data_IF_964467624882
#
_entry.id   IF_964467624882
#
_cell.length_a   1.000
_cell.length_b   1.000
_cell.length_c   1.000
_cell.angle_alpha   90.00
_cell.angle_beta   90.00
_cell.angle_gamma   90.00
#
_symmetry.space_group_name_H-M   'P 1'
#
loop_
_entity.id
_entity.type
_entity.pdbx_description
1 polymer ?
#
# COMPACT_ATOMS: atom_id res chain seq x y z
N UNK A 1 14.35 -1.66 7.57
CA UNK A 1 13.79 -2.81 6.77
C UNK A 1 12.40 -1.96 5.51
N UNK A 2 12.71 -2.46 5.34
CA UNK A 2 11.75 -1.90 3.94
C UNK A 2 10.37 -2.70 3.28
N UNK A 3 9.51 -2.32 3.83
CA UNK A 3 8.04 -3.13 3.61
C UNK A 3 7.31 -2.03 2.38
N UNK A 4 6.86 -2.80 1.86
CA UNK A 4 5.73 -2.34 0.70
C UNK A 4 4.59 -2.83 1.27
N UNK A 5 3.45 -2.40 1.48
CA UNK A 5 2.07 -2.54 1.53
C UNK A 5 1.36 -1.90 0.54
N UNK A 6 0.43 -2.84 -0.09
CA UNK A 6 -0.58 -2.64 -1.09
C UNK A 6 -1.76 -3.54 -1.34
N UNK A 7 -2.90 -3.36 -1.86
CA UNK A 7 -4.10 -3.94 -1.85
C UNK A 7 -4.54 -3.91 -3.69
N UNK A 8 -5.44 -5.11 -4.11
CA UNK A 8 -6.02 -4.65 -5.35
C UNK A 8 -6.45 -3.46 -5.39
N UNK A 9 -6.81 -3.03 -6.61
CA UNK A 9 -7.43 -1.65 -7.03
C UNK A 9 -9.15 -1.76 -6.46
N UNK A 10 -9.31 -2.97 -6.46
CA UNK A 10 -10.65 -2.85 -6.50
C UNK A 10 -11.23 -2.97 -4.89
N UNK A 11 -10.71 -3.23 -4.14
CA UNK A 11 -10.54 -3.07 -2.75
C UNK A 11 -10.51 -2.06 -1.98
N UNK A 12 -9.30 -0.88 -2.65
CA UNK A 12 -9.35 0.06 -2.54
C UNK A 12 -10.20 1.11 -2.96
N UNK A 13 -11.08 0.59 -4.20
CA UNK A 13 -12.36 1.83 -4.26
C UNK A 13 -13.30 0.87 -3.62
N UNK A 14 -13.65 0.19 -3.10
CA UNK A 14 -14.78 -0.54 -2.13
C UNK A 14 -14.39 0.26 -1.10
N UNK A 15 -13.35 0.47 0.00
CA UNK A 15 -13.08 1.42 0.86
C UNK A 15 -13.60 3.01 0.71
N UNK A 16 -12.97 3.00 -0.64
CA UNK A 16 -13.52 4.72 -0.42
C UNK A 16 -14.80 5.10 -0.61
N UNK A 17 -15.66 3.65 -1.58
CA UNK A 17 -17.15 3.92 -1.48
C UNK A 17 -17.85 4.19 0.07
N UNK A 18 -17.18 2.90 0.13
CA UNK A 18 -18.03 2.09 1.78
C UNK A 18 -17.80 3.36 3.07
N UNK A 19 -16.46 3.72 3.25
CA UNK A 19 -16.43 4.56 4.01
C UNK A 19 -16.34 6.02 4.44
N UNK A 20 -15.68 6.67 2.93
CA UNK A 20 -16.32 7.89 2.44
C UNK A 20 -17.01 8.59 1.84
N UNK A 21 -17.96 7.56 1.26
CA UNK A 21 -19.15 7.98 0.41
C UNK A 21 -18.90 8.36 -0.85
N UNK A 22 -17.39 8.64 -1.21
CA UNK A 22 -17.38 8.65 -2.37
C UNK A 22 -17.81 7.85 -3.38
N UNK A 23 -18.31 8.89 -5.21
CA UNK A 23 -18.57 7.74 -6.32
C UNK A 23 -17.71 6.99 -6.57
N UNK A 24 -17.93 5.73 -7.44
CA UNK A 24 -16.90 4.87 -7.21
C UNK A 24 -15.92 5.71 -8.58
N UNK A 25 -16.48 6.50 -9.70
CA UNK A 25 -15.39 7.15 -10.90
C UNK A 25 -14.60 8.25 -10.22
N UNK A 26 -15.17 8.63 -9.28
CA UNK A 26 -13.97 9.66 -8.32
C UNK A 26 -13.19 8.39 -7.63
N UNK A 27 -13.59 8.14 -6.98
CA UNK A 27 -12.49 7.06 -6.26
C UNK A 27 -11.08 6.45 -7.28
N UNK A 28 -11.90 5.87 -8.03
CA UNK A 28 -10.85 5.36 -9.02
C UNK A 28 -9.61 6.48 -9.68
N UNK A 29 -10.57 7.64 -9.60
CA UNK A 29 -9.43 8.53 -10.21
C UNK A 29 -8.63 9.04 -8.93
N UNK A 30 -9.52 9.30 -7.81
CA UNK A 30 -8.46 9.61 -6.48
C UNK A 30 -7.29 8.68 -6.53
N UNK A 31 -7.17 7.55 -6.18
CA UNK A 31 -6.47 6.17 -6.39
C UNK A 31 -5.46 6.41 -7.11
N UNK A 32 -5.69 6.66 -8.57
CA UNK A 32 -4.48 6.54 -9.71
C UNK A 32 -3.75 7.71 -9.63
N UNK A 33 -4.44 9.16 -9.40
CA UNK A 33 -3.43 9.94 -9.35
C UNK A 33 -2.59 10.24 -7.90
N UNK A 34 -3.14 9.84 -6.56
CA UNK A 34 -2.40 9.12 -5.63
C UNK A 34 -1.20 8.54 -5.71
N UNK A 35 -1.58 7.36 -6.29
CA UNK A 35 -0.48 6.08 -7.03
C UNK A 35 0.58 6.79 -7.67
N UNK A 36 0.40 7.68 -8.64
CA UNK A 36 0.92 8.64 -9.54
C UNK A 36 2.17 9.49 -8.36
N UNK A 37 1.42 10.58 -7.32
CA UNK A 37 2.17 11.27 -7.11
C UNK A 37 3.21 10.33 -5.89
N UNK A 38 2.94 9.42 -5.72
CA UNK A 38 3.84 8.14 -4.23
C UNK A 38 4.70 7.53 -5.34
N UNK A 39 4.32 7.59 -6.20
CA UNK A 39 5.67 6.64 -7.70
C UNK A 39 6.28 8.19 -7.84
N UNK A 40 6.23 8.98 -7.92
CA UNK A 40 7.39 9.86 -9.20
C UNK A 40 7.47 10.40 -7.56
N UNK A 41 7.72 10.42 -6.12
CA UNK A 41 8.56 10.92 -5.23
C UNK A 41 9.61 9.98 -4.82
N UNK A 42 9.00 8.79 -4.84
CA UNK A 42 9.70 7.56 -4.54
C UNK A 42 10.72 7.47 -6.00
N UNK A 43 10.50 7.75 -6.91
CA UNK A 43 11.55 7.48 -8.45
C UNK A 43 12.23 8.90 -7.83
N UNK A 44 11.81 10.06 -7.83
CA UNK A 44 12.95 10.89 -7.73
C UNK A 44 13.81 10.80 -7.27
N UNK A 45 13.49 10.70 -5.59
CA UNK A 45 14.47 10.69 -4.37
C UNK A 45 15.45 9.34 -4.15
N UNK A 46 14.70 8.05 -4.98
CA UNK A 46 15.44 7.16 -4.42
C UNK A 46 16.69 6.37 -5.84
N UNK A 47 15.64 6.79 -6.76
CA UNK A 47 16.04 6.50 -8.57
C UNK A 47 16.30 4.98 -8.58
N UNK A 48 14.73 4.66 -7.84
CA UNK A 48 14.15 3.50 -8.09
C UNK A 48 12.56 3.29 -7.98
N UNK A 49 12.66 1.94 -8.98
CA UNK A 49 10.61 1.96 -9.04
C UNK A 49 9.77 1.86 -7.51
N UNK A 50 9.02 2.57 -7.60
CA UNK A 50 8.11 2.43 -6.76
C UNK A 50 7.39 1.26 -7.10
N UNK A 51 6.88 0.66 -6.04
CA UNK A 51 6.53 -1.11 -6.50
C UNK A 51 7.35 -2.40 -6.63
N UNK A 52 8.73 -2.31 -6.93
CA UNK A 52 9.38 -3.34 -7.59
C UNK A 52 9.26 -3.78 -6.43
N UNK A 53 9.44 -4.81 -6.23
CA UNK A 53 9.49 -6.33 -5.24
C UNK A 53 11.10 -5.91 -4.74
N UNK A 54 12.08 -5.86 -5.94
CA UNK A 54 13.43 -5.46 -5.47
C UNK A 54 13.64 -4.76 -4.98
N UNK A 55 13.50 -3.46 -4.72
CA UNK A 55 13.42 -2.85 -3.50
C UNK A 55 12.99 -2.85 -2.18
N UNK A 56 12.21 -3.63 -1.73
CA UNK A 56 11.98 -3.85 -0.63
C UNK A 56 11.63 -5.62 0.04
N UNK A 57 11.98 -5.82 1.19
CA UNK A 57 12.27 -6.71 1.92
C UNK A 57 11.17 -7.36 2.19
N UNK A 58 10.05 -7.34 2.16
CA UNK A 58 8.52 -7.63 2.14
C UNK A 58 8.03 -6.76 0.89
N UNK A 59 6.89 -7.63 0.37
CA UNK A 59 5.84 -7.14 0.24
C UNK A 59 4.25 -7.63 1.10
N UNK A 60 3.18 -6.87 1.11
CA UNK A 60 2.26 -7.74 2.04
C UNK A 60 1.27 -6.80 0.70
N UNK A 61 -0.40 -7.98 0.62
CA UNK A 61 -0.88 -7.48 0.38
C UNK A 61 -2.29 -7.47 1.34
N UNK A 62 -2.29 -6.24 1.98
CA UNK A 62 -3.17 -5.89 2.99
C UNK A 62 -4.86 -6.61 3.04
N UNK A 63 -5.49 -6.99 1.86
CA UNK A 63 -6.32 -7.22 1.67
C UNK A 63 -6.48 -8.71 2.14
N UNK A 64 -5.24 -9.77 2.59
CA UNK A 64 -5.77 -11.43 3.04
C UNK A 64 -6.09 -10.92 4.55
N UNK A 65 -5.14 -9.94 5.29
CA UNK A 65 -5.57 -9.73 6.59
C UNK A 65 -6.00 -9.24 6.99
N UNK A 66 -6.70 -8.02 6.31
CA UNK A 66 -7.17 -6.62 7.03
C UNK A 66 -6.46 -5.59 7.23
N UNK A 67 -6.93 -4.45 7.83
CA UNK A 67 -5.70 -3.57 8.11
C UNK A 67 -4.90 -3.75 9.77
N UNK A 68 -5.99 -4.72 10.64
CA UNK A 68 -5.50 -5.05 11.81
C UNK A 68 -4.83 -6.04 11.69
N UNK A 69 -5.23 -7.19 10.91
CA UNK A 69 -4.53 -8.63 10.67
C UNK A 69 -2.68 -8.20 10.24
N UNK A 70 -3.01 -6.96 9.08
CA UNK A 70 -1.69 -7.07 8.76
C UNK A 70 -0.60 -6.00 9.34
N UNK A 71 -1.08 -5.40 10.20
CA UNK A 71 -0.32 -4.65 11.68
C UNK A 71 0.08 -5.34 11.92
N UNK A 72 -0.62 -6.24 12.74
CA UNK A 72 -0.50 -7.73 13.83
C UNK A 72 1.18 -8.30 13.15
N UNK A 73 1.08 -8.84 11.71
CA UNK A 73 1.76 -9.05 10.99
C UNK A 73 2.99 -8.63 11.28
N UNK A 74 3.24 -7.14 10.55
CA UNK A 74 4.36 -6.26 10.61
C UNK A 74 4.96 -6.43 12.05
N UNK A 75 3.97 -5.87 13.12
CA UNK A 75 4.83 -5.96 14.30
C UNK A 75 5.72 -7.15 14.43
N UNK A 76 4.67 -8.16 14.33
CA UNK A 76 5.57 -9.71 14.35
C UNK A 76 6.98 -9.55 13.90
N UNK A 77 6.93 -9.03 12.48
CA UNK A 77 8.13 -8.92 11.64
C UNK A 77 9.08 -8.15 12.31
N UNK A 78 8.84 -7.00 12.57
CA UNK A 78 9.46 -5.80 13.09
C UNK A 78 10.00 -6.73 14.76
N UNK A 79 9.39 -7.22 15.77
CA UNK A 79 9.90 -7.85 16.84
C UNK A 79 11.18 -8.90 16.55
N UNK A 80 10.99 -9.53 15.38
CA UNK A 80 12.11 -10.80 14.99
C UNK A 80 13.13 -10.16 14.14
N UNK A 81 13.03 -8.78 13.99
CA UNK A 81 14.31 -8.20 13.09
C UNK A 81 15.39 -7.87 14.10
N UNK A 82 14.69 -6.87 15.27
CA UNK A 82 14.98 -5.92 16.06
C UNK A 82 15.39 -7.34 17.28
N UNK A 83 15.29 -8.04 17.15
CA UNK A 83 15.61 -9.52 18.19
C UNK A 83 17.10 -9.64 18.73
#
# INVERSE_FOLDING_TARGET
>A
MKIFIHAPIEERVKNLVEHYGMDEAAARKKIAKTDKKRASYYNFYTGKGWGDPKNYHMNIDSSLLGVEGTARMIKHLIDEFYK
#
